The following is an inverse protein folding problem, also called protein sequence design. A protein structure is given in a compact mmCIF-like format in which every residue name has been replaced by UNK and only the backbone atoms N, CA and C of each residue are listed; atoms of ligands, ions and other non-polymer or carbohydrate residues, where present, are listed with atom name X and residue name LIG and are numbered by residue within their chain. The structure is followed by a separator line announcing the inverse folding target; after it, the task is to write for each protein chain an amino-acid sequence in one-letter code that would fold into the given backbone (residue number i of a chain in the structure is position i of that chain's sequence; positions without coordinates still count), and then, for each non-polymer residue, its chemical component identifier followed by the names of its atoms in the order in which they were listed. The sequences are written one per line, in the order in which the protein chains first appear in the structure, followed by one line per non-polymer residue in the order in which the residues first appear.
data_IF_066333418885
#
_entry.id   IF_066333418885
#
_cell.length_a   1.000
_cell.length_b   1.000
_cell.length_c   1.000
_cell.angle_alpha   90.00
_cell.angle_beta   90.00
_cell.angle_gamma   90.00
#
_symmetry.space_group_name_H-M   'P 1'
#
loop_
_entity.id
_entity.type
_entity.pdbx_description
1 polymer ?
#
# COMPACT_ATOMS: atom_id res chain seq x y z
N UNK A 1 -34.90 0.51 9.64
CA UNK A 1 -33.66 0.69 8.68
C UNK A 1 -32.52 0.70 10.34
N UNK A 2 -32.23 -0.50 10.87
CA UNK A 2 -31.49 -0.75 11.87
C UNK A 2 -30.54 0.15 12.43
N UNK A 3 -30.76 1.29 12.98
CA UNK A 3 -29.37 1.89 14.17
C UNK A 3 -28.99 1.41 14.94
N UNK A 4 -27.60 0.51 14.75
CA UNK A 4 -26.80 -0.29 16.12
C UNK A 4 -26.66 0.45 16.45
N UNK A 5 -27.16 0.53 17.83
CA UNK A 5 -26.45 2.00 18.91
C UNK A 5 -26.52 0.71 19.87
N UNK A 6 -25.16 0.88 20.72
CA UNK A 6 -24.82 0.09 21.80
C UNK A 6 -25.71 0.05 23.31
N UNK A 7 -26.20 1.33 22.86
CA UNK A 7 -27.15 1.73 24.47
C UNK A 7 -28.77 0.43 23.78
N UNK A 8 -28.87 0.04 23.16
CA UNK A 8 -30.50 -0.74 23.00
C UNK A 8 -30.09 -1.85 22.05
N UNK A 9 -29.14 -2.12 21.90
CA UNK A 9 -29.10 -3.99 21.68
C UNK A 9 -29.24 -4.77 22.08
N UNK A 10 -29.60 -6.02 22.42
CA UNK A 10 -29.52 -7.11 23.05
C UNK A 10 -27.91 -7.53 23.01
N UNK A 11 -27.25 -7.57 24.35
CA UNK A 11 -25.83 -8.08 24.08
C UNK A 11 -25.16 -9.48 23.35
N UNK A 12 -26.19 -10.49 23.01
CA UNK A 12 -25.93 -11.32 22.44
C UNK A 12 -25.86 -10.97 20.53
N UNK A 13 -26.75 -9.73 20.56
CA UNK A 13 -27.24 -9.29 19.04
C UNK A 13 -25.71 -8.78 18.22
N UNK A 14 -25.09 -7.95 19.91
CA UNK A 14 -24.16 -6.94 19.64
C UNK A 14 -23.04 -7.55 19.25
N UNK A 15 -22.52 -8.83 19.77
CA UNK A 15 -21.64 -9.77 19.95
C UNK A 15 -21.60 -10.73 18.43
N UNK A 16 -22.88 -11.30 18.03
CA UNK A 16 -22.87 -11.92 16.97
C UNK A 16 -22.56 -10.77 15.95
N UNK A 17 -22.91 -9.60 15.91
CA UNK A 17 -23.13 -8.41 14.54
C UNK A 17 -21.66 -7.70 14.41
N UNK A 18 -20.75 -7.89 15.67
CA UNK A 18 -19.78 -7.00 15.90
C UNK A 18 -19.22 -6.62 14.79
N UNK A 19 -18.46 -7.30 14.51
CA UNK A 19 -17.56 -7.76 13.71
C UNK A 19 -18.00 -7.03 12.03
N UNK A 20 -19.25 -7.18 11.79
CA UNK A 20 -19.87 -7.56 10.59
C UNK A 20 -20.83 -5.42 10.35
N UNK A 21 -20.64 -4.65 11.67
CA UNK A 21 -21.03 -3.41 11.71
C UNK A 21 -20.20 -2.54 10.86
N UNK A 22 -19.03 -2.32 10.60
CA UNK A 22 -17.87 -1.52 9.55
C UNK A 22 -18.79 -2.11 8.38
N UNK A 23 -18.57 -3.40 7.84
CA UNK A 23 -19.39 -3.48 6.48
C UNK A 23 -20.84 -3.04 6.40
N UNK A 24 -21.74 -3.24 7.15
CA UNK A 24 -22.98 -2.74 6.98
C UNK A 24 -22.62 -1.06 6.76
N UNK A 25 -21.97 -0.25 7.96
CA UNK A 25 -22.26 0.88 7.75
C UNK A 25 -21.63 1.87 6.03
N UNK A 26 -20.69 0.87 5.89
CA UNK A 26 -20.06 1.13 4.61
C UNK A 26 -21.03 0.70 3.22
N UNK A 27 -21.28 -0.30 3.38
CA UNK A 27 -22.26 -0.59 2.48
C UNK A 27 -23.87 0.53 2.40
N UNK A 28 -23.75 0.74 3.80
CA UNK A 28 -25.29 1.58 3.34
C UNK A 28 -24.43 3.43 2.82
N UNK A 29 -23.16 3.61 3.39
CA UNK A 29 -23.06 4.94 2.95
C UNK A 29 -22.65 4.66 1.18
N UNK A 30 -22.28 3.54 0.32
CA UNK A 30 -21.90 3.40 -0.94
C UNK A 30 -23.29 3.22 -1.39
N UNK A 31 -24.12 2.84 -1.05
CA UNK A 31 -25.66 2.80 -1.51
C UNK A 31 -26.21 4.28 -1.44
N UNK A 32 -26.11 4.90 -0.45
CA UNK A 32 -26.47 6.04 -0.98
C UNK A 32 -25.64 7.32 -2.11
N UNK A 33 -24.52 6.93 -1.87
CA UNK A 33 -23.81 7.76 -2.75
C UNK A 33 -24.19 7.36 -4.14
N UNK A 34 -24.40 6.02 -4.37
CA UNK A 34 -24.59 5.98 -5.71
C UNK A 34 -25.88 5.92 -5.97
N UNK A 35 -26.86 5.57 -5.41
CA UNK A 35 -28.53 5.59 -5.70
C UNK A 35 -29.43 7.24 -5.45
N UNK A 36 -28.76 7.53 -3.79
CA UNK A 36 -29.37 8.59 -4.00
C UNK A 36 -29.58 9.60 -4.53
N UNK A 37 -30.37 10.57 -5.07
CA UNK A 37 -30.43 11.67 -6.07
C UNK A 37 -29.67 12.73 -5.50
N UNK A 38 -29.59 13.35 -3.87
CA UNK A 38 -29.43 14.20 -2.74
C UNK A 38 -27.37 14.15 -2.88
N UNK A 39 -27.55 12.84 -3.46
CA UNK A 39 -26.04 12.48 -3.36
C UNK A 39 -25.02 13.21 -4.32
N UNK A 40 -23.91 13.78 -3.52
CA UNK A 40 -22.91 14.82 -4.52
C UNK A 40 -22.43 14.05 -5.67
N UNK A 41 -22.42 12.39 -5.61
CA UNK A 41 -21.47 11.41 -6.66
C UNK A 41 -22.78 10.74 -7.07
N UNK A 42 -24.09 11.09 -7.39
CA UNK A 42 -25.51 10.47 -7.70
C UNK A 42 -24.76 9.38 -9.13
N UNK A 43 -25.24 8.20 -9.60
CA UNK A 43 -24.67 7.80 -10.84
C UNK A 43 -23.16 7.65 -11.17
N UNK A 44 -22.15 7.84 -10.29
CA UNK A 44 -20.96 7.98 -10.28
C UNK A 44 -20.25 6.90 -9.38
N UNK A 45 -18.89 6.42 -9.64
CA UNK A 45 -17.85 5.85 -8.77
C UNK A 45 -17.77 6.60 -7.75
N UNK A 46 -17.80 6.63 -7.00
CA UNK A 46 -17.31 7.35 -5.37
C UNK A 46 -16.28 6.82 -4.49
N UNK A 47 -15.53 7.54 -3.90
CA UNK A 47 -14.32 6.90 -3.22
C UNK A 47 -14.75 7.01 -1.59
N UNK A 48 -14.68 5.62 -1.46
CA UNK A 48 -15.13 5.68 0.32
C UNK A 48 -13.95 4.77 0.88
N UNK A 49 -13.46 5.29 1.76
CA UNK A 49 -12.37 4.68 2.68
C UNK A 49 -13.37 4.14 4.48
N UNK A 50 -13.17 2.68 4.61
CA UNK A 50 -13.35 2.42 6.15
C UNK A 50 -12.49 2.62 7.10
N UNK A 51 -12.57 2.16 8.06
CA UNK A 51 -11.60 1.97 9.05
C UNK A 51 -11.76 0.68 9.61
N UNK A 52 -13.00 0.19 9.64
CA UNK A 52 -13.91 -1.27 10.02
C UNK A 52 -14.12 -2.07 9.03
N UNK A 53 -13.46 -2.96 8.74
CA UNK A 53 -13.61 -4.00 7.56
C UNK A 53 -14.03 -5.54 7.91
N UNK A 54 -14.73 -5.97 7.08
CA UNK A 54 -15.10 -7.59 7.25
C UNK A 54 -15.33 -8.04 5.49
N UNK A 55 -14.75 -9.42 5.20
CA UNK A 55 -15.16 -9.86 3.92
C UNK A 55 -16.10 -9.78 3.27
N UNK A 56 -15.23 -9.24 2.22
CA UNK A 56 -16.32 -8.70 1.12
C UNK A 56 -16.66 -7.25 1.19
N UNK A 57 -15.79 -5.86 2.16
CA UNK A 57 -15.94 -4.72 2.25
C UNK A 57 -14.95 -4.04 1.16
N UNK A 58 -13.88 -4.83 -0.05
CA UNK A 58 -13.00 -4.14 -1.00
C UNK A 58 -14.16 -4.10 -1.79
N UNK A 59 -15.21 -4.59 -1.78
CA UNK A 59 -16.50 -4.03 -3.33
C UNK A 59 -17.03 -2.48 -2.89
N UNK A 60 -17.09 -2.23 -2.15
CA UNK A 60 -17.51 -1.27 -1.23
C UNK A 60 -16.77 -0.05 -1.30
N UNK A 61 -15.59 -0.21 -0.39
CA UNK A 61 -14.67 0.81 0.03
C UNK A 61 -13.07 0.38 -0.10
N UNK A 62 -12.16 0.93 0.25
CA UNK A 62 -10.93 1.08 0.66
C UNK A 62 -10.57 1.27 2.13
N UNK A 63 -9.64 0.76 2.56
CA UNK A 63 -9.30 0.56 3.76
C UNK A 63 -7.58 1.43 4.51
N UNK A 64 -7.02 2.04 5.36
CA UNK A 64 -5.92 1.82 5.53
C UNK A 64 -5.33 1.10 6.99
N UNK A 65 -4.29 0.67 7.39
CA UNK A 65 -3.48 -0.01 8.45
C UNK A 65 -4.23 0.79 9.86
N UNK A 66 -4.73 2.09 9.65
CA UNK A 66 -4.71 2.26 11.09
C UNK A 66 -4.25 3.72 11.48
N UNK A 67 -3.75 3.86 12.69
CA UNK A 67 -2.53 4.87 13.31
C UNK A 67 -1.23 4.40 13.78
N UNK A 68 -0.37 4.12 12.14
CA UNK A 68 0.85 3.87 12.66
C UNK A 68 1.91 4.88 12.97
N UNK A 69 3.27 4.51 13.33
CA UNK A 69 4.07 5.44 14.25
C UNK A 69 5.42 5.29 13.34
N UNK A 70 6.00 6.89 13.39
CA UNK A 70 6.65 6.99 12.02
C UNK A 70 8.05 6.16 12.55
N UNK A 71 8.34 4.88 12.31
CA UNK A 71 9.10 3.72 12.46
C UNK A 71 9.52 3.38 11.56
N UNK A 72 10.81 2.85 11.20
CA UNK A 72 11.14 1.92 10.33
C UNK A 72 10.71 0.54 10.44
N UNK A 73 9.95 -0.30 11.81
CA UNK A 73 9.36 -1.33 11.96
C UNK A 73 7.74 -1.22 11.26
N UNK A 74 6.97 -0.11 11.27
CA UNK A 74 5.79 0.56 11.12
C UNK A 74 6.33 0.55 9.54
N UNK A 75 7.16 1.18 9.26
CA UNK A 75 6.68 1.25 7.65
C UNK A 75 7.16 0.11 6.94
N UNK A 76 8.31 -1.41 7.53
CA UNK A 76 8.07 -2.16 6.90
C UNK A 76 6.53 -3.08 7.44
N UNK A 77 6.38 -2.94 8.22
CA UNK A 77 4.69 -3.68 8.46
C UNK A 77 3.67 -3.31 7.67
N UNK A 78 3.96 -2.39 7.23
CA UNK A 78 3.09 -1.45 6.35
C UNK A 78 2.88 -2.79 4.85
N UNK A 79 3.88 -3.22 4.48
CA UNK A 79 3.93 -4.17 3.32
C UNK A 79 3.34 -5.13 3.51
N UNK A 80 3.84 -6.49 4.73
CA UNK A 80 2.51 -6.98 4.83
C UNK A 80 1.17 -7.05 5.03
N UNK A 81 0.80 -5.59 5.81
CA UNK A 81 -0.19 -5.72 6.23
C UNK A 81 -1.32 -4.94 4.60
N UNK A 82 -0.63 -4.64 3.74
CA UNK A 82 -1.16 -4.49 2.70
C UNK A 82 -1.71 -5.22 1.75
N UNK A 83 -0.40 -6.39 1.96
CA UNK A 83 -0.83 -7.48 1.01
C UNK A 83 -1.49 -8.54 1.62
N UNK A 84 -1.80 -8.29 2.90
CA UNK A 84 -2.65 -9.49 3.38
C UNK A 84 -3.94 -8.61 3.50
N UNK A 85 -4.10 -7.43 3.45
CA UNK A 85 -5.62 -6.87 3.14
C UNK A 85 -5.90 -7.20 1.50
N UNK A 86 -4.92 -7.83 1.16
CA UNK A 86 -5.63 -7.92 -0.48
C UNK A 86 -5.68 -8.72 -0.72
N UNK A 87 -5.15 -9.81 0.05
CA UNK A 87 -5.74 -11.29 -0.16
C UNK A 87 -7.04 -11.51 0.90
N UNK A 88 -7.41 -10.97 1.69
CA UNK A 88 -9.00 -10.94 2.23
C UNK A 88 -9.56 -10.19 1.50
N UNK A 89 -9.38 -10.09 0.46
CA UNK A 89 -10.00 -9.01 -0.96
C UNK A 89 -10.66 -7.33 -0.55
N UNK A 90 -9.69 -7.12 -0.17
CA UNK A 90 -9.79 -5.21 0.58
C UNK A 90 -8.62 -4.65 -0.45
N UNK A 91 -8.33 -4.47 -1.82
CA UNK A 91 -7.39 -4.18 -2.45
C UNK A 91 -6.82 -2.94 -2.97
N UNK A 92 -7.58 -1.95 -2.48
CA UNK A 92 -7.61 -0.90 -2.15
C UNK A 92 -7.07 0.24 -0.72
N UNK A 93 -5.80 -0.62 -0.76
CA UNK A 93 -5.10 -0.35 0.85
C UNK A 93 -4.44 0.46 0.92
N UNK A 94 -3.69 1.14 2.35
CA UNK A 94 -2.33 1.73 2.24
C UNK A 94 -1.97 1.75 3.78
N UNK A 95 -0.99 2.42 4.23
CA UNK A 95 -0.46 3.01 5.47
C UNK A 95 -0.76 4.51 5.45
N UNK A 96 -0.54 5.20 6.41
CA UNK A 96 -0.16 6.96 6.37
C UNK A 96 1.48 6.88 6.14
N UNK A 97 1.61 7.06 5.19
CA UNK A 97 2.69 7.92 4.81
C UNK A 97 3.58 8.52 6.12
N UNK A 98 4.31 8.13 6.39
CA UNK A 98 5.49 9.25 7.32
C UNK A 98 5.22 8.66 8.95
N UNK A 99 4.21 7.97 9.16
CA UNK A 99 3.51 7.53 10.30
C UNK A 99 2.25 8.75 10.83
N UNK A 100 1.63 8.21 11.59
CA UNK A 100 0.47 9.48 12.25
C UNK A 100 0.65 9.68 13.63
N UNK A 101 1.28 8.91 14.32
CA UNK A 101 2.32 9.20 15.74
C UNK A 101 3.62 8.85 16.06
N UNK A 102 4.06 9.33 16.73
CA UNK A 102 5.23 9.15 17.08
C UNK A 102 6.42 10.31 16.88
N UNK A 103 7.94 10.30 17.61
CA UNK A 103 8.59 11.45 17.19
C UNK A 103 8.97 11.50 15.68
N UNK A 104 8.85 12.38 14.81
CA UNK A 104 9.20 12.50 13.47
C UNK A 104 10.54 12.48 13.10
N UNK A 105 10.54 11.52 12.26
CA UNK A 105 12.30 11.16 11.74
C UNK A 105 11.83 11.74 9.80
N UNK A 106 12.39 12.74 9.28
CA UNK A 106 12.77 13.44 7.98
C UNK A 106 13.11 12.01 7.17
N UNK A 107 14.00 11.28 7.73
CA UNK A 107 14.41 10.12 6.87
C UNK A 107 13.35 9.38 6.51
N UNK A 108 12.96 8.75 7.77
CA UNK A 108 11.90 7.69 7.43
C UNK A 108 11.16 8.40 6.71
N UNK A 109 10.35 9.41 6.98
CA UNK A 109 9.81 9.85 6.20
C UNK A 109 10.22 10.08 4.58
N UNK A 110 11.03 10.25 4.03
CA UNK A 110 11.71 10.46 2.98
C UNK A 110 11.60 9.32 2.50
N UNK A 111 12.32 8.27 3.26
CA UNK A 111 11.77 6.70 2.70
C UNK A 111 10.75 6.16 2.48
N UNK A 112 9.56 6.37 3.39
CA UNK A 112 8.50 6.36 3.35
C UNK A 112 7.77 6.98 2.22
N UNK A 113 7.67 8.18 1.64
CA UNK A 113 7.65 8.60 0.47
C UNK A 113 7.94 7.45 -0.78
N UNK A 114 9.40 7.20 -0.85
CA UNK A 114 9.72 6.41 -2.13
C UNK A 114 9.03 5.07 -2.00
N UNK A 115 8.82 4.43 -0.45
CA UNK A 115 8.06 3.21 -0.54
C UNK A 115 6.13 3.63 -0.92
N UNK A 116 5.54 3.95 0.00
CA UNK A 116 4.04 4.87 -0.11
C UNK A 116 3.87 5.53 -1.29
N UNK A 117 4.30 6.10 -2.14
CA UNK A 117 3.89 6.43 -3.63
C UNK A 117 4.17 5.29 -4.42
N UNK A 118 3.75 3.71 -3.79
CA UNK A 118 3.61 2.81 -4.50
C UNK A 118 2.65 1.91 -4.55
N UNK A 119 1.86 2.58 -3.04
CA UNK A 119 0.37 2.10 -2.25
C UNK A 119 -0.44 1.88 -3.32
N UNK A 120 -1.71 0.83 -2.96
CA UNK A 120 -2.84 1.34 -3.65
C UNK A 120 -3.74 2.22 -3.43
N UNK A 121 -3.70 2.65 -1.75
CA UNK A 121 -4.24 4.04 -1.37
C UNK A 121 -3.04 4.91 -0.68
N UNK A 122 -2.38 5.95 -1.24
CA UNK A 122 -1.31 6.83 -0.88
C UNK A 122 -1.83 7.83 -0.10
N UNK A 123 -1.68 7.79 0.98
CA UNK A 123 -1.61 9.14 1.77
C UNK A 123 -1.05 9.35 3.06
N UNK A 124 -0.74 10.43 2.89
CA UNK A 124 -0.05 10.89 4.26
C UNK A 124 -0.96 11.39 5.55
N UNK A 125 -1.23 11.28 6.56
CA UNK A 125 -2.19 11.86 7.60
C UNK A 125 -1.54 11.85 9.18
N UNK A 126 -0.81 12.78 8.96
CA UNK A 126 -0.29 13.08 11.07
C UNK A 126 -1.32 13.49 11.89
N UNK A 127 -1.12 13.41 12.55
CA UNK A 127 -2.20 13.46 14.01
C UNK A 127 -1.94 15.23 14.58
N UNK A 128 -3.10 15.84 14.97
CA UNK A 128 -2.13 17.10 15.44
C UNK A 128 -1.19 17.57 16.16
N UNK A 129 -0.62 16.94 16.92
CA UNK A 129 0.66 17.32 17.64
C UNK A 129 1.93 16.32 16.95
N UNK A 130 1.77 16.35 15.94
CA UNK A 130 2.99 15.32 15.31
C UNK A 130 4.25 16.22 14.66
N UNK A 131 4.01 17.43 14.60
CA UNK A 131 4.43 19.06 13.93
C UNK A 131 4.07 18.73 12.15
N UNK A 132 4.99 19.48 11.24
CA UNK A 132 5.06 19.76 10.29
C UNK A 132 5.21 18.45 9.61
N UNK A 133 4.62 17.75 8.56
CA UNK A 133 4.88 16.55 8.28
C UNK A 133 4.39 16.55 6.20
N UNK A 134 4.20 17.75 5.62
CA UNK A 134 3.88 18.09 4.42
C UNK A 134 5.38 17.75 3.38
N UNK A 135 5.22 17.57 2.76
CA UNK A 135 6.44 17.50 1.24
C UNK A 135 7.50 18.58 1.62
N UNK A 136 7.08 19.87 1.41
CA UNK A 136 7.60 21.17 1.20
C UNK A 136 8.60 21.44 2.46
N UNK A 137 7.95 20.86 3.78
CA UNK A 137 8.21 21.17 4.98
C UNK A 137 9.67 20.12 5.57
N UNK A 138 9.97 19.45 4.45
CA UNK A 138 11.30 18.31 4.75
C UNK A 138 12.56 19.19 4.36
N UNK A 139 13.52 18.55 4.85
CA UNK A 139 14.94 19.10 4.32
C UNK A 139 15.26 18.70 2.54
N UNK A 140 16.22 19.34 2.45
CA UNK A 140 16.17 19.11 0.92
C UNK A 140 16.47 17.76 -0.38
N UNK A 141 17.36 16.86 0.54
CA UNK A 141 17.63 15.71 0.08
C UNK A 141 15.96 15.10 0.21
N UNK A 142 15.28 14.95 1.83
CA UNK A 142 14.05 14.33 1.56
C UNK A 142 12.94 14.98 0.62
N UNK A 143 12.95 15.74 0.39
CA UNK A 143 11.75 16.55 -0.06
C UNK A 143 11.78 16.09 -1.51
N UNK A 144 13.56 16.24 -2.21
CA UNK A 144 13.71 15.90 -3.20
C UNK A 144 13.53 14.37 -3.75
N UNK A 145 13.69 13.31 -2.81
CA UNK A 145 13.17 12.41 -2.89
C UNK A 145 11.78 11.75 -3.18
N UNK A 146 10.84 12.48 -1.90
CA UNK A 146 9.59 12.40 -2.10
C UNK A 146 9.08 12.60 -3.22
N UNK A 147 9.52 13.66 -3.72
CA UNK A 147 9.34 14.53 -5.08
C UNK A 147 9.15 13.66 -6.04
N UNK A 148 10.12 13.24 -6.33
CA UNK A 148 11.30 12.07 -7.18
C UNK A 148 9.99 10.97 -7.44
N UNK A 149 9.61 10.41 -6.06
CA UNK A 149 8.81 8.89 -6.03
C UNK A 149 7.51 9.58 -6.47
N UNK A 150 7.30 10.89 -5.85
CA UNK A 150 5.63 11.38 -6.63
C UNK A 150 5.38 11.39 -8.19
N UNK A 151 6.59 11.94 -8.13
CA UNK A 151 6.66 12.27 -9.62
C UNK A 151 6.56 10.96 -10.69
N UNK A 152 7.40 10.13 -10.22
CA UNK A 152 7.25 8.35 -10.64
C UNK A 152 5.81 8.20 -10.31
N UNK A 153 5.00 8.19 -9.50
CA UNK A 153 3.45 8.03 -9.11
C UNK A 153 2.41 8.72 -10.32
N UNK A 154 2.76 9.18 -10.77
CA UNK A 154 1.71 10.19 -11.24
C UNK A 154 2.27 9.60 -12.73
N UNK A 155 3.16 9.56 -12.85
CA UNK A 155 3.41 8.88 -14.43
C UNK A 155 3.32 7.71 -14.51
N UNK A 156 3.25 6.82 -13.79
CA UNK A 156 2.50 5.37 -13.40
C UNK A 156 0.98 4.98 -13.36
N UNK A 157 0.65 6.14 -13.04
CA UNK A 157 -1.13 6.06 -13.03
C UNK A 157 -1.66 5.72 -13.74
N UNK A 158 -1.43 5.14 -15.50
CA UNK A 158 -2.15 4.50 -16.44
C UNK A 158 -1.97 2.94 -16.03
N UNK A 159 -0.85 2.70 -15.80
CA UNK A 159 -0.14 1.40 -15.13
C UNK A 159 -1.19 1.16 -13.89
N UNK A 160 -0.74 1.98 -13.04
CA UNK A 160 -2.05 1.56 -11.85
C UNK A 160 -3.64 1.11 -11.77
N UNK A 161 -3.74 2.12 -12.66
CA UNK A 161 -5.23 2.16 -12.98
C UNK A 161 -5.52 0.81 -14.10
N UNK A 162 -4.69 0.17 -14.58
CA UNK A 162 -4.85 -0.97 -15.45
C UNK A 162 -5.07 -2.16 -14.68
N UNK A 163 -3.69 -2.22 -13.94
CA UNK A 163 -3.47 -3.23 -12.60
C UNK A 163 -4.93 -3.46 -12.40
N UNK A 164 -5.93 -2.39 -10.95
CA UNK A 164 -7.00 -2.22 -10.97
C UNK A 164 -7.98 -2.74 -11.49
N UNK A 165 -7.64 -2.73 -12.84
CA UNK A 165 -9.05 -3.10 -13.96
C UNK A 165 -9.06 -4.23 -13.68
N UNK A 166 -7.95 -5.05 -14.17
CA UNK A 166 -7.52 -6.19 -14.47
C UNK A 166 -7.93 -7.11 -12.85
N UNK A 167 -7.75 -6.45 -11.82
CA UNK A 167 -8.32 -7.01 -10.76
C UNK A 167 -10.05 -6.91 -10.65
N UNK A 168 -10.32 -6.00 -10.76
CA UNK A 168 -11.53 -6.08 -11.25
C UNK A 168 -12.84 -7.18 -11.89
N UNK A 169 -11.82 -7.43 -12.62
CA UNK A 169 -12.36 -7.81 -13.91
C UNK A 169 -11.95 -9.81 -13.66
N UNK A 170 -11.00 -9.81 -13.02
CA UNK A 170 -10.93 -11.20 -13.11
C UNK A 170 -10.14 -11.86 -11.17
N UNK A 171 -9.96 -10.51 -10.61
CA UNK A 171 -9.71 -10.65 -9.03
C UNK A 171 -8.06 -10.46 -9.16
N UNK A 172 -7.26 -11.34 -7.74
CA UNK A 172 -6.05 -10.41 -7.89
C UNK A 172 -6.01 -9.65 -6.67
N UNK A 173 -4.07 -9.21 -6.96
CA UNK A 173 -3.81 -8.31 -5.95
C UNK A 173 -2.95 -7.33 -6.40
N UNK A 174 -2.80 -5.99 -6.03
CA UNK A 174 -2.26 -5.38 -6.45
C UNK A 174 -0.53 -5.33 -6.88
N UNK A 175 -0.07 -5.13 -5.03
CA UNK A 175 1.10 -5.72 -4.45
C UNK A 175 0.59 -7.80 -4.84
N UNK A 176 1.98 -7.92 -5.23
CA UNK A 176 2.02 -9.62 -5.17
C UNK A 176 3.44 -9.79 -4.95
N UNK A 177 3.32 -10.47 -3.36
CA UNK A 177 5.12 -11.20 -3.28
C UNK A 177 5.76 -11.87 -4.53
N UNK A 178 6.56 -12.17 -4.46
CA UNK A 178 7.26 -12.82 -5.43
C UNK A 178 6.99 -14.00 -6.00
N UNK A 179 6.64 -14.83 -5.04
CA UNK A 179 6.13 -15.99 -5.23
C UNK A 179 5.26 -16.14 -5.90
N UNK A 180 4.06 -14.97 -5.93
CA UNK A 180 3.04 -15.13 -6.79
C UNK A 180 3.22 -15.20 -7.63
N UNK A 181 3.72 -14.40 -8.67
CA UNK A 181 4.62 -14.36 -9.94
C UNK A 181 6.11 -15.77 -10.69
N UNK A 182 6.78 -16.29 -9.17
CA UNK A 182 7.16 -17.02 -9.35
C UNK A 182 7.44 -18.06 -8.51
N UNK A 183 6.20 -19.24 -8.47
CA UNK A 183 5.80 -20.21 -7.63
C UNK A 183 7.49 -20.85 -7.39
N UNK A 184 7.81 -21.14 -8.71
CA UNK A 184 8.87 -22.54 -8.98
C UNK A 184 10.25 -22.13 -8.05
N UNK A 185 10.47 -21.04 -7.50
CA UNK A 185 11.18 -20.43 -6.92
C UNK A 185 11.40 -20.50 -5.42
N UNK A 186 12.20 -21.16 -5.08
CA UNK A 186 12.42 -21.31 -3.13
C UNK A 186 13.21 -19.58 -2.16
N UNK A 187 13.74 -19.14 -3.52
CA UNK A 187 14.28 -17.86 -2.86
C UNK A 187 12.73 -16.72 -2.72
N UNK A 188 12.21 -16.76 -4.06
CA UNK A 188 10.63 -15.96 -3.98
C UNK A 188 10.23 -16.14 -2.65
N UNK A 189 10.23 -17.26 -2.12
CA UNK A 189 9.37 -17.89 -1.16
C UNK A 189 10.09 -17.14 0.14
N UNK A 190 11.27 -17.09 0.23
CA UNK A 190 11.66 -16.84 1.59
C UNK A 190 11.66 -14.95 2.03
N UNK A 191 11.45 -14.34 0.88
CA UNK A 191 11.75 -12.75 1.38
C UNK A 191 10.41 -12.42 0.26
N UNK A 192 9.27 -11.70 1.80
CA UNK A 192 8.19 -11.95 1.42
C UNK A 192 8.01 -10.14 1.99
N UNK A 193 8.54 -9.65 2.71
CA UNK A 193 8.28 -8.31 3.30
C UNK A 193 9.57 -7.52 2.31
N UNK A 194 10.16 -7.88 1.72
CA UNK A 194 11.98 -6.65 1.15
C UNK A 194 11.69 -6.42 -0.12
N UNK A 195 10.51 -7.48 -1.12
CA UNK A 195 10.62 -7.26 -2.52
C UNK A 195 10.09 -7.40 -3.06
N UNK A 196 8.69 -7.03 -3.79
CA UNK A 196 7.04 -7.27 -4.26
C UNK A 196 7.07 -6.76 -5.74
N UNK A 197 6.65 -7.36 -6.14
CA UNK A 197 5.70 -7.07 -8.24
C UNK A 197 4.36 -5.62 -7.64
N UNK A 198 4.65 -5.15 -8.45
CA UNK A 198 2.87 -4.15 -8.81
C UNK A 198 2.59 -4.63 -10.04
N UNK A 199 1.03 -5.48 -10.33
CA UNK A 199 1.25 -5.85 -11.48
C UNK A 199 1.87 -7.40 -11.85
N UNK A 200 2.36 -7.21 -12.85
CA UNK A 200 2.69 -8.52 -13.39
C UNK A 200 4.57 -7.56 -14.23
N UNK A 201 4.50 -6.31 -14.06
CA UNK A 201 5.73 -5.74 -14.93
C UNK A 201 6.57 -4.87 -14.04
N UNK A 202 6.47 -4.30 -12.61
CA UNK A 202 7.32 -3.40 -12.13
C UNK A 202 7.45 -4.02 -10.64
N UNK A 203 9.26 -4.22 -10.45
CA UNK A 203 9.33 -4.80 -8.91
C UNK A 203 10.05 -3.95 -8.18
N UNK A 204 9.49 -3.43 -6.73
CA UNK A 204 9.94 -2.58 -5.71
C UNK A 204 11.01 -3.45 -4.51
N UNK A 205 11.96 -2.77 -4.39
CA UNK A 205 12.38 -3.65 -3.22
C UNK A 205 13.13 -2.07 -2.30
N UNK A 206 12.00 -1.46 -1.54
CA UNK A 206 12.25 -0.40 -0.80
C UNK A 206 13.74 -0.59 0.04
N UNK A 207 13.95 0.72 0.62
CA UNK A 207 14.91 0.52 1.66
C UNK A 207 14.27 0.99 3.43
N UNK A 208 14.04 -0.18 4.18
CA UNK A 208 13.56 -0.39 5.07
C UNK A 208 14.29 -0.23 6.60
N UNK A 209 15.59 0.23 6.44
CA UNK A 209 16.62 0.43 7.64
C UNK A 209 17.11 2.04 7.19
N UNK A 210 17.84 2.31 8.24
CA UNK A 210 18.73 3.83 8.62
C UNK A 210 19.58 3.82 7.58
N UNK A 211 20.26 4.55 6.40
CA UNK A 211 21.09 4.75 6.03
C UNK A 211 22.51 4.56 6.52
N UNK A 212 22.37 4.81 7.96
CA UNK A 212 24.04 4.19 8.51
C UNK A 212 24.23 2.94 8.65
N UNK A 213 23.16 1.99 8.08
CA UNK A 213 23.01 0.48 8.61
C UNK A 213 22.77 -0.05 6.76
N UNK A 214 22.90 0.63 5.80
CA UNK A 214 22.20 0.54 4.25
C UNK A 214 22.96 1.24 3.48
N UNK A 215 24.58 0.57 3.22
CA UNK A 215 25.11 1.11 1.67
C UNK A 215 24.55 0.75 0.57
N UNK A 216 24.01 -0.59 0.64
CA UNK A 216 23.82 -1.29 -0.56
C UNK A 216 22.13 -2.11 -0.04
N UNK A 217 21.25 -2.83 -0.44
CA UNK A 217 20.11 -3.05 -0.56
C UNK A 217 20.52 -4.36 -1.37
N UNK A 218 20.42 -5.79 -0.70
CA UNK A 218 20.23 -6.88 -1.30
C UNK A 218 18.92 -7.42 -2.12
N UNK A 219 18.76 -7.28 -3.21
CA UNK A 219 17.55 -7.96 -3.90
C UNK A 219 17.44 -9.10 -4.91
N UNK A 220 16.76 -10.33 -4.48
CA UNK A 220 16.90 -10.97 -5.71
C UNK A 220 15.47 -10.91 -6.53
N UNK A 221 16.00 -11.23 -7.98
CA UNK A 221 15.67 -11.44 -9.46
C UNK A 221 15.11 -13.31 -9.67
N UNK A 222 14.23 -13.46 -10.10
CA UNK A 222 14.12 -14.45 -10.49
C UNK A 222 14.39 -15.12 -12.20
N UNK A 223 14.80 -16.61 -12.19
CA UNK A 223 15.48 -16.95 -13.28
C UNK A 223 14.78 -16.82 -14.67
N UNK A 224 15.43 -16.66 -15.87
CA UNK A 224 14.77 -16.00 -17.11
C UNK A 224 13.82 -14.93 -16.63
N UNK A 225 13.83 -14.23 -16.16
CA UNK A 225 13.50 -12.84 -16.38
C UNK A 225 14.45 -11.68 -16.62
N UNK A 226 14.08 -10.41 -17.20
CA UNK A 226 14.83 -9.23 -17.46
C UNK A 226 14.15 -7.78 -16.92
N UNK A 227 14.95 -7.24 -16.40
CA UNK A 227 14.75 -6.40 -15.01
C UNK A 227 15.82 -5.01 -15.52
N UNK A 228 15.32 -3.88 -15.83
CA UNK A 228 15.45 -3.00 -16.06
C UNK A 228 15.23 -1.56 -14.91
N UNK A 229 16.24 -1.24 -14.47
CA UNK A 229 16.10 0.20 -13.62
C UNK A 229 15.64 1.08 -14.26
N UNK A 230 14.18 1.50 -13.58
CA UNK A 230 13.30 2.93 -14.40
C UNK A 230 13.85 4.04 -13.79
N UNK A 231 15.06 4.23 -13.74
CA UNK A 231 15.53 5.63 -13.21
C UNK A 231 16.54 6.18 -14.51
N UNK A 232 17.63 5.15 -14.35
CA UNK A 232 18.56 5.25 -15.53
C UNK A 232 18.95 4.30 -16.31
N UNK A 233 17.83 3.44 -16.66
CA UNK A 233 17.10 2.89 -17.76
C UNK A 233 18.47 1.38 -18.32
N UNK A 234 19.30 1.27 -17.28
CA UNK A 234 20.15 -0.17 -16.75
C UNK A 234 19.99 -1.13 -16.59
N UNK A 235 20.29 -2.15 -17.64
CA UNK A 235 19.77 -3.36 -17.51
C UNK A 235 20.67 -3.96 -16.05
N UNK A 236 19.53 -4.35 -15.10
CA UNK A 236 20.00 -4.83 -13.70
C UNK A 236 20.34 -6.48 -13.85
N UNK A 237 19.48 -7.31 -14.18
CA UNK A 237 19.71 -8.78 -14.61
C UNK A 237 19.13 -9.17 -16.09
N UNK A 238 19.75 -9.85 -17.33
CA UNK A 238 19.47 -10.60 -18.47
C UNK A 238 18.97 -11.50 -18.85
N UNK A 239 18.13 -12.18 -18.62
CA UNK A 239 18.28 -13.46 -18.45
C UNK A 239 18.79 -14.57 -17.51
N UNK A 240 19.06 -15.93 -17.38
CA UNK A 240 19.67 -16.50 -16.48
C UNK A 240 18.95 -17.92 -16.06
N UNK A 241 20.25 -18.62 -16.47
CA UNK A 241 18.72 -19.76 -15.97
C UNK A 241 18.82 -20.62 -14.30
N UNK A 242 19.34 -19.40 -13.26
CA UNK A 242 18.93 -19.49 -12.10
C UNK A 242 18.85 -17.97 -11.43
N UNK A 243 17.69 -18.20 -10.65
CA UNK A 243 17.87 -16.79 -9.98
C UNK A 243 19.02 -16.25 -9.41
N UNK A 244 19.21 -15.04 -9.10
CA UNK A 244 20.28 -14.57 -8.84
C UNK A 244 20.06 -13.36 -7.64
N UNK A 245 20.80 -13.00 -6.81
CA UNK A 245 20.58 -11.43 -5.63
C UNK A 245 21.56 -10.76 -6.16
N UNK A 246 21.32 -9.34 -6.17
CA UNK A 246 22.05 -8.43 -6.58
C UNK A 246 22.20 -7.36 -5.91
N UNK A 247 23.42 -6.50 -5.27
CA UNK A 247 23.20 -5.38 -4.68
C UNK A 247 22.78 -4.30 -5.31
N UNK A 248 22.19 -3.44 -4.91
CA UNK A 248 21.74 -2.45 -5.48
C UNK A 248 21.93 -0.89 -4.53
N UNK A 249 22.42 -0.11 -4.97
CA UNK A 249 22.80 1.13 -4.57
C UNK A 249 21.16 2.25 -4.46
N UNK A 250 20.83 2.25 -2.67
CA UNK A 250 19.62 2.75 -3.24
C UNK A 250 19.98 4.64 -3.58
N UNK A 251 19.26 5.19 -4.28
CA UNK A 251 19.06 6.40 -4.10
C UNK A 251 18.08 7.01 -3.69
N UNK A 252 18.45 8.42 -3.21
CA UNK A 252 17.38 9.64 -2.24
C UNK A 252 16.97 9.73 -4.02
#
# INVERSE_FOLDING_TARGET
MYYFNNKTMNESVWFNMHSLYGLQQTQFTYLYLLFQNTSPTYGQRSLLLSRSTFAGSGQYAGHWLGNNKCTYDDMRHSISGIMNFQMFGVPFIGANICGTTGDFNQEICGRWYQLGAFYPFARSFPNDTSGKREVWALDEKYRTAAKNALTLRLSLLRYFYTVFFEMYKNGGSFWKPLFFEFPESDEALKDIEHTFMIGSSLKLTPVLKPVTETEKIKSYFPANTRFINLIDWKTIIDGGASGKNEEIQPSW
#
